data_IF_377557696150
#
_entry.id   IF_377557696150
#
_cell.length_a   1.000
_cell.length_b   1.000
_cell.length_c   1.000
_cell.angle_alpha   90.00
_cell.angle_beta   90.00
_cell.angle_gamma   90.00
#
_symmetry.space_group_name_H-M   'P 1'
#
loop_
_entity.id
_entity.type
_entity.pdbx_description
1 polymer ?
#
# COMPACT_ATOMS: atom_id res chain seq x y z
N UNK A 1 -3.75 25.19 25.56
CA UNK A 1 -3.41 24.34 24.18
C UNK A 1 -3.19 23.17 23.79
N UNK A 2 -4.15 22.49 22.96
CA UNK A 2 -3.56 21.11 22.97
C UNK A 2 -2.35 20.37 22.37
N UNK A 3 -1.79 19.37 23.13
CA UNK A 3 -0.70 18.50 22.67
C UNK A 3 -1.27 18.00 21.64
N UNK A 4 -0.39 17.77 20.21
CA UNK A 4 -0.78 16.78 19.70
C UNK A 4 0.79 16.09 19.15
N UNK A 5 0.18 14.56 18.80
CA UNK A 5 1.95 13.90 18.80
C UNK A 5 1.18 13.54 17.05
N UNK A 6 2.57 13.55 16.27
CA UNK A 6 2.48 12.61 14.91
C UNK A 6 3.58 11.74 15.07
N UNK A 7 3.06 9.92 14.89
CA UNK A 7 3.89 8.89 15.58
C UNK A 7 3.67 8.30 13.92
N UNK A 8 4.95 7.95 13.96
CA UNK A 8 5.26 6.62 12.96
C UNK A 8 4.72 7.63 11.39
N UNK A 9 4.95 8.42 11.13
CA UNK A 9 4.49 9.20 9.83
C UNK A 9 5.48 9.23 8.91
N UNK A 10 4.78 9.02 8.01
CA UNK A 10 5.05 9.23 6.60
C UNK A 10 5.57 10.37 6.15
N UNK A 11 6.67 10.92 5.10
CA UNK A 11 6.84 12.02 4.72
C UNK A 11 7.61 11.78 3.08
N UNK A 12 7.16 12.44 2.43
CA UNK A 12 8.45 12.83 1.19
C UNK A 12 8.11 14.51 0.65
N UNK A 13 9.26 14.45 0.11
CA UNK A 13 10.18 16.14 -0.20
C UNK A 13 8.59 16.93 -1.08
N UNK A 14 8.02 17.96 -0.43
CA UNK A 14 7.07 18.65 -1.13
C UNK A 14 7.51 19.74 -2.16
N UNK A 15 7.22 19.50 -3.33
CA UNK A 15 7.97 20.99 -4.51
C UNK A 15 7.18 21.83 -4.31
N UNK A 16 5.61 22.10 -4.14
CA UNK A 16 4.28 22.27 -3.71
C UNK A 16 4.69 23.72 -2.71
N UNK A 17 4.78 24.77 -2.74
CA UNK A 17 5.52 25.91 -2.01
C UNK A 17 4.49 25.82 -0.66
N UNK A 18 2.72 26.05 -1.29
CA UNK A 18 2.06 26.55 -0.29
C UNK A 18 1.44 24.88 0.49
N UNK A 19 1.52 23.72 -0.16
CA UNK A 19 1.80 22.19 0.40
C UNK A 19 2.61 21.89 1.62
N UNK A 20 4.36 22.34 1.41
CA UNK A 20 5.05 22.14 2.03
C UNK A 20 5.19 23.16 3.14
N UNK A 21 4.56 24.53 2.94
CA UNK A 21 4.69 25.55 4.25
C UNK A 21 3.73 24.94 5.01
N UNK A 22 2.33 24.16 5.08
CA UNK A 22 1.40 23.76 5.59
C UNK A 22 2.05 22.57 6.53
N UNK A 23 2.67 21.49 5.88
CA UNK A 23 3.18 20.61 6.65
C UNK A 23 4.48 21.27 7.27
N UNK A 24 5.36 21.53 7.04
CA UNK A 24 6.12 22.25 7.81
C UNK A 24 5.57 22.62 8.90
N UNK A 25 4.70 23.77 8.87
CA UNK A 25 3.71 24.08 10.28
C UNK A 25 3.16 23.29 11.35
N UNK A 26 2.66 22.59 10.42
CA UNK A 26 2.09 21.30 11.47
C UNK A 26 3.12 20.31 11.94
N UNK A 27 4.32 20.25 11.49
CA UNK A 27 5.45 19.79 11.73
C UNK A 27 5.83 20.37 13.21
N UNK A 28 5.97 21.76 13.34
CA UNK A 28 6.59 22.72 14.59
C UNK A 28 5.60 22.41 15.16
N UNK A 29 4.53 22.61 15.36
CA UNK A 29 3.68 22.78 15.91
C UNK A 29 3.20 21.57 17.09
N UNK A 30 3.50 20.21 16.21
CA UNK A 30 3.21 19.04 16.96
C UNK A 30 4.47 19.21 18.75
N UNK A 31 3.22 18.82 19.70
CA UNK A 31 4.34 18.14 20.48
C UNK A 31 5.30 17.12 20.44
N UNK A 32 5.25 16.42 19.49
CA UNK A 32 5.86 14.89 19.20
C UNK A 32 5.83 14.53 18.23
N UNK A 33 7.16 14.10 17.40
CA UNK A 33 7.03 13.58 16.36
C UNK A 33 8.16 12.32 16.47
N UNK A 34 7.38 11.04 15.81
CA UNK A 34 8.12 9.87 14.68
C UNK A 34 7.94 9.67 14.19
N UNK A 35 8.95 8.98 13.12
CA UNK A 35 8.57 8.69 11.46
C UNK A 35 8.88 7.32 11.69
N UNK A 36 8.22 6.64 10.26
CA UNK A 36 8.02 5.35 9.96
C UNK A 36 9.06 4.85 9.40
N UNK A 37 10.33 5.81 8.47
CA UNK A 37 10.96 5.38 8.34
C UNK A 37 12.71 6.77 8.13
N UNK A 38 13.74 6.86 8.11
CA UNK A 38 14.55 7.18 7.93
C UNK A 38 14.60 8.33 6.82
N UNK A 39 14.17 8.08 5.87
CA UNK A 39 13.46 8.93 4.54
C UNK A 39 12.52 9.93 4.65
N UNK A 40 11.58 9.82 5.49
CA UNK A 40 10.69 10.00 5.93
C UNK A 40 10.89 11.22 7.07
N UNK A 41 11.80 11.14 7.80
CA UNK A 41 12.27 12.32 8.67
C UNK A 41 13.53 12.82 7.91
N UNK A 42 14.49 11.97 6.80
CA UNK A 42 15.35 13.36 6.20
C UNK A 42 14.51 13.97 4.98
N UNK A 43 13.35 13.34 4.63
CA UNK A 43 12.88 14.38 3.99
C UNK A 43 12.33 15.93 4.69
N UNK A 44 11.94 15.36 5.80
CA UNK A 44 11.13 16.63 6.89
C UNK A 44 12.39 17.56 7.12
N UNK A 45 13.04 17.39 7.35
CA UNK A 45 14.82 17.72 7.75
C UNK A 45 14.84 18.77 6.32
N UNK A 46 14.74 17.72 5.52
CA UNK A 46 15.09 18.82 4.24
C UNK A 46 14.45 20.19 3.64
N UNK A 47 13.06 19.84 4.24
CA UNK A 47 11.89 21.04 4.22
C UNK A 47 12.14 22.14 5.41
N UNK A 48 12.81 22.02 6.73
CA UNK A 48 13.10 22.42 7.33
C UNK A 48 12.79 22.67 8.48
N UNK A 49 12.39 21.45 9.11
CA UNK A 49 12.02 21.12 10.24
C UNK A 49 13.02 20.66 11.19
N UNK A 50 13.38 21.13 12.06
CA UNK A 50 14.55 20.12 13.02
C UNK A 50 13.82 19.12 13.72
N UNK A 51 14.63 17.65 13.50
CA UNK A 51 14.36 16.66 13.47
C UNK A 51 15.35 15.90 14.51
N UNK A 52 16.07 16.80 14.98
CA UNK A 52 17.56 16.09 15.65
C UNK A 52 16.77 15.18 17.09
N UNK A 53 15.43 15.45 17.02
CA UNK A 53 15.14 14.86 18.50
C UNK A 53 14.01 14.26 18.19
N UNK A 54 13.73 13.85 16.85
CA UNK A 54 12.99 12.81 16.32
C UNK A 54 13.42 11.56 15.91
N UNK A 55 12.47 10.37 16.39
CA UNK A 55 13.06 9.09 16.13
C UNK A 55 12.41 8.20 15.57
N UNK A 56 13.05 7.35 14.61
CA UNK A 56 12.75 6.34 13.72
C UNK A 56 12.22 5.12 14.21
N UNK A 57 10.86 4.50 14.24
CA UNK A 57 10.51 3.51 14.53
C UNK A 57 9.06 2.87 13.22
N UNK A 58 9.25 1.41 12.92
CA UNK A 58 8.41 0.43 12.18
C UNK A 58 6.95 1.14 11.85
N UNK A 59 6.28 1.04 11.07
CA UNK A 59 4.88 1.63 10.63
C UNK A 59 4.05 1.40 12.24
N UNK A 60 2.77 1.96 12.72
CA UNK A 60 2.28 1.52 13.49
C UNK A 60 1.36 -0.01 13.21
N UNK A 61 0.94 0.13 11.88
CA UNK A 61 0.52 -1.21 11.56
C UNK A 61 1.51 -3.06 12.22
N UNK A 62 2.80 -2.53 12.69
CA UNK A 62 3.60 -3.76 13.02
C UNK A 62 3.34 -4.05 14.67
N UNK A 63 2.32 -3.15 14.94
CA UNK A 63 1.71 -3.10 16.31
C UNK A 63 0.50 -3.84 16.87
N UNK A 64 -0.24 -4.08 15.50
CA UNK A 64 -1.86 -4.94 15.60
C UNK A 64 -1.26 -6.46 15.67
N UNK A 65 -2.23 -6.80 16.09
CA UNK A 65 -1.92 -8.88 16.14
C UNK A 65 -2.00 -9.43 14.79
N UNK A 66 -0.94 -9.98 14.27
CA UNK A 66 -1.27 -11.07 12.93
C UNK A 66 -2.64 -12.17 13.36
N UNK A 67 -3.04 -11.95 12.52
CA UNK A 67 -4.04 -12.86 11.90
C UNK A 67 -3.54 -14.17 11.59
N UNK A 68 -4.08 -15.66 12.85
CA UNK A 68 -3.51 -16.49 12.55
C UNK A 68 -4.09 -17.51 11.46
N UNK A 69 -3.02 -17.55 10.36
CA UNK A 69 -3.19 -18.33 9.40
C UNK A 69 -3.89 -19.05 8.97
N UNK A 70 -5.19 -19.18 8.10
CA UNK A 70 -6.49 -19.68 8.18
C UNK A 70 -5.77 -20.97 7.27
N UNK A 71 -4.75 -21.72 7.50
CA UNK A 71 -4.38 -23.10 6.64
C UNK A 71 -3.28 -23.97 7.50
N UNK A 72 -3.18 -25.19 6.72
CA UNK A 72 -2.04 -26.02 7.50
C UNK A 72 -0.81 -25.08 7.25
N UNK A 73 0.11 -25.04 8.39
CA UNK A 73 1.51 -24.73 8.19
C UNK A 73 1.99 -24.83 6.64
N UNK A 74 2.33 -23.52 6.19
CA UNK A 74 2.83 -23.81 4.85
C UNK A 74 3.94 -24.83 4.29
N UNK A 75 4.79 -25.08 5.58
CA UNK A 75 5.34 -26.45 5.76
C UNK A 75 5.22 -27.62 5.96
N UNK A 76 3.62 -27.94 6.39
CA UNK A 76 3.41 -29.45 6.77
C UNK A 76 2.22 -29.93 5.85
N UNK A 77 2.31 -29.42 4.89
CA UNK A 77 1.39 -29.81 3.56
C UNK A 77 2.22 -30.18 1.96
N UNK A 78 2.40 -30.84 1.82
CA UNK A 78 3.02 -31.08 0.46
C UNK A 78 2.05 -30.95 -0.85
N UNK A 79 0.92 -30.80 -0.92
CA UNK A 79 -0.22 -30.92 -1.61
C UNK A 79 -1.52 -29.81 -1.63
N UNK A 80 -1.41 -28.57 -0.91
CA UNK A 80 -2.23 -28.09 -1.06
C UNK A 80 -2.16 -26.87 -2.26
N UNK A 81 -2.73 -26.62 -2.97
CA UNK A 81 -3.09 -25.61 -4.45
C UNK A 81 -2.49 -24.58 -3.85
N UNK A 82 -1.02 -23.99 -4.45
CA UNK A 82 -0.86 -22.78 -4.14
C UNK A 82 -1.93 -21.69 -4.15
N UNK A 83 -1.83 -20.70 -3.45
CA UNK A 83 -2.83 -19.63 -2.81
C UNK A 83 -2.59 -18.83 -4.12
N UNK A 84 -3.41 -17.91 -4.20
CA UNK A 84 -3.26 -16.35 -5.13
C UNK A 84 -2.25 -15.74 -5.18
N UNK A 85 -2.07 -15.25 -6.69
CA UNK A 85 -1.36 -13.72 -6.59
C UNK A 85 -2.28 -12.56 -6.24
N UNK A 86 -2.16 -12.28 -4.80
CA UNK A 86 -2.56 -10.56 -4.56
C UNK A 86 -1.99 -9.58 -5.44
N UNK A 87 -2.75 -9.06 -6.20
CA UNK A 87 -2.11 -7.79 -6.88
C UNK A 87 -2.95 -6.67 -6.26
N UNK A 88 -1.97 -6.22 -5.63
CA UNK A 88 -2.42 -4.42 -4.89
C UNK A 88 -2.55 -3.18 -6.60
N UNK A 89 -3.68 -3.14 -6.33
CA UNK A 89 -3.92 -1.96 -7.38
C UNK A 89 -4.22 -0.64 -7.04
N UNK A 90 -4.01 0.56 -7.76
CA UNK A 90 -4.35 1.73 -7.18
C UNK A 90 -4.61 2.79 -8.43
N UNK A 91 -5.65 3.64 -8.23
CA UNK A 91 -6.46 5.06 -9.22
C UNK A 91 -4.78 5.88 -9.23
N UNK A 92 -3.61 5.33 -9.69
CA UNK A 92 -2.60 5.89 -9.94
C UNK A 92 -2.37 6.90 -10.87
N UNK A 93 -2.15 7.88 -10.81
CA UNK A 93 -1.97 9.31 -11.63
C UNK A 93 -0.32 9.74 -11.53
N UNK A 94 0.49 9.38 -10.89
CA UNK A 94 1.32 9.97 -10.19
C UNK A 94 1.66 10.69 -9.50
N UNK A 95 2.90 11.16 -9.32
CA UNK A 95 3.17 12.46 -7.89
C UNK A 95 2.46 13.65 -8.02
N UNK A 96 2.52 14.42 -6.93
CA UNK A 96 2.15 15.78 -7.12
C UNK A 96 2.83 16.56 -8.40
N UNK A 97 4.01 16.14 -8.87
CA UNK A 97 4.74 17.00 -9.98
C UNK A 97 4.30 16.89 -11.60
N UNK A 98 3.68 15.15 -11.18
CA UNK A 98 3.21 14.86 -12.41
C UNK A 98 1.54 14.91 -13.15
N UNK A 99 1.18 16.35 -12.37
CA UNK A 99 -0.57 16.59 -12.55
C UNK A 99 -0.22 16.48 -14.12
N UNK A 100 0.46 17.40 -14.68
CA UNK A 100 0.46 17.81 -16.52
C UNK A 100 0.60 16.31 -17.00
N UNK A 101 0.82 15.27 -16.55
CA UNK A 101 0.28 14.06 -17.25
C UNK A 101 -0.20 12.98 -16.21
N UNK A 102 -0.90 13.13 -15.34
CA UNK A 102 -1.57 12.04 -14.88
C UNK A 102 -2.36 11.36 -15.46
N UNK A 103 -3.14 11.91 -16.44
CA UNK A 103 -3.93 10.97 -17.08
C UNK A 103 -3.61 9.90 -18.34
N UNK A 104 -2.05 10.46 -18.77
CA UNK A 104 -0.65 9.61 -19.37
C UNK A 104 -0.34 8.71 -18.28
N UNK A 105 0.15 8.73 -17.20
CA UNK A 105 0.32 8.22 -16.58
C UNK A 105 -0.52 6.76 -16.12
N UNK A 106 -2.02 7.11 -15.76
CA UNK A 106 -2.83 6.16 -15.01
C UNK A 106 -3.29 5.65 -16.50
N UNK A 107 -3.01 5.83 -17.61
CA UNK A 107 -3.47 4.83 -18.37
C UNK A 107 -2.90 3.94 -18.72
N UNK A 108 -1.30 4.14 -18.94
CA UNK A 108 -0.06 3.27 -19.12
C UNK A 108 -0.26 2.19 -17.84
N UNK A 109 -0.11 2.60 -16.59
CA UNK A 109 -0.42 2.08 -15.46
C UNK A 109 -1.69 0.77 -15.68
N UNK A 110 -2.51 1.32 -16.01
CA UNK A 110 -4.34 0.30 -16.28
C UNK A 110 -3.75 -0.51 -17.15
N UNK A 111 -3.03 -0.08 -18.23
CA UNK A 111 -2.95 -1.03 -19.26
C UNK A 111 -1.74 -2.06 -19.15
N UNK A 112 -0.85 -1.40 -18.77
CA UNK A 112 0.38 -2.50 -18.14
C UNK A 112 -0.60 -3.82 -16.67
N UNK A 113 -1.50 -2.99 -15.71
CA UNK A 113 -1.56 -4.26 -14.66
C UNK A 113 -2.76 -5.01 -15.50
N UNK A 114 -3.70 -4.68 -16.45
CA UNK A 114 -4.48 -5.11 -17.08
C UNK A 114 -4.16 -6.56 -17.54
N UNK A 115 -2.82 -6.08 -18.64
CA UNK A 115 -1.68 -6.95 -19.14
C UNK A 115 -1.06 -8.20 -17.96
N UNK A 116 -0.80 -7.75 -17.19
CA UNK A 116 0.09 -8.11 -15.80
C UNK A 116 -1.10 -9.45 -15.43
N UNK A 117 -2.58 -8.75 -15.12
CA UNK A 117 -3.43 -9.79 -14.66
C UNK A 117 -3.67 -10.95 -15.45
N UNK A 118 -4.06 -10.46 -16.73
CA UNK A 118 -5.22 -11.69 -17.38
C UNK A 118 -3.63 -12.33 -17.86
N UNK A 119 -2.22 -12.37 -18.10
CA UNK A 119 -0.80 -13.23 -18.22
C UNK A 119 -1.16 -13.83 -17.21
N UNK A 120 -1.41 -13.87 -16.01
CA UNK A 120 -1.20 -14.77 -14.87
C UNK A 120 -2.69 -15.59 -14.94
N UNK A 121 -3.77 -15.29 -15.36
CA UNK A 121 -5.27 -16.01 -15.43
C UNK A 121 -4.97 -16.63 -16.42
N UNK A 122 -4.18 -16.40 -17.31
CA UNK A 122 -3.38 -17.44 -18.78
C UNK A 122 -2.42 -18.51 -18.31
N UNK A 123 -2.17 -18.19 -17.71
CA UNK A 123 -1.12 -19.14 -16.97
C UNK A 123 -2.07 -19.85 -15.83
N UNK A 124 -2.77 -19.71 -15.80
CA UNK A 124 -3.83 -20.70 -14.59
C UNK A 124 -3.94 -19.93 -13.08
N UNK A 125 -2.95 -18.92 -12.63
CA UNK A 125 -2.69 -18.33 -11.62
C UNK A 125 -3.95 -17.93 -10.76
N UNK A 126 -4.30 -18.19 -9.78
CA UNK A 126 -5.83 -17.66 -9.94
C UNK A 126 -5.14 -16.01 -8.82
N UNK A 127 -6.30 -15.15 -9.19
CA UNK A 127 -5.68 -13.24 -9.09
C UNK A 127 -6.35 -13.12 -8.39
N UNK A 128 -5.94 -12.40 -6.93
CA UNK A 128 -7.24 -11.86 -6.27
C UNK A 128 -6.51 -10.07 -5.84
N UNK A 129 -7.41 -9.34 -6.50
CA UNK A 129 -7.13 -7.85 -6.55
C UNK A 129 -7.76 -7.01 -5.70
N UNK A 130 -6.39 -6.43 -4.63
CA UNK A 130 -6.25 -5.69 -3.71
C UNK A 130 -6.40 -4.01 -3.31
N UNK A 131 -7.13 -3.47 -2.76
CA UNK A 131 -7.19 -2.07 -2.82
C UNK A 131 -6.48 -1.45 -1.49
N UNK A 132 -6.24 -0.44 -1.45
CA UNK A 132 -5.72 0.63 -0.85
C UNK A 132 -6.59 1.88 -0.09
N UNK A 133 -7.48 2.40 -0.96
CA UNK A 133 -8.45 3.08 -0.96
C UNK A 133 -9.62 2.95 -1.70
N UNK A 134 -10.94 4.21 -1.61
CA UNK A 134 -11.82 3.60 -1.93
C UNK A 134 -12.17 4.26 -3.47
N UNK A 135 -11.02 5.18 -4.02
CA UNK A 135 -11.16 5.39 -5.09
C UNK A 135 -10.77 4.26 -5.88
N UNK A 136 -10.07 3.30 -5.43
CA UNK A 136 -9.01 2.42 -6.73
C UNK A 136 -10.22 1.85 -7.03
N UNK A 137 -11.53 1.11 -6.63
CA UNK A 137 -12.38 0.49 -7.05
C UNK A 137 -13.15 0.90 -8.43
N UNK A 138 -12.65 1.79 -8.86
CA UNK A 138 -12.45 2.03 -10.32
C UNK A 138 -11.93 1.10 -11.20
N UNK A 139 -10.34 0.85 -10.80
CA UNK A 139 -9.31 0.39 -11.54
C UNK A 139 -9.24 -1.47 -11.30
N UNK A 140 -9.88 -1.38 -9.99
CA UNK A 140 -10.91 -2.88 -9.68
C UNK A 140 -11.90 -3.50 -10.97
N UNK A 141 -12.78 -2.42 -11.37
CA UNK A 141 -13.85 -2.64 -11.95
C UNK A 141 -13.28 -2.84 -13.48
N UNK A 142 -12.32 -1.89 -13.48
CA UNK A 142 -11.56 -1.77 -15.07
C UNK A 142 -11.06 -3.11 -15.77
N UNK A 143 -10.51 -3.66 -14.58
CA UNK A 143 -9.69 -4.80 -14.87
C UNK A 143 -10.52 -6.17 -14.66
N UNK A 144 -11.35 -6.00 -14.12
CA UNK A 144 -12.14 -7.69 -14.12
C UNK A 144 -12.77 -7.08 -15.39
N UNK A 145 -13.89 -5.90 -16.06
CA UNK A 145 -14.41 -5.98 -17.85
C UNK A 145 -13.26 -5.80 -18.45
N UNK A 146 -12.05 -6.24 -18.02
CA UNK A 146 -10.82 -6.24 -19.58
C UNK A 146 -10.78 -8.01 -19.21
N UNK A 147 -10.50 -7.98 -18.24
CA UNK A 147 -9.97 -9.91 -18.10
C UNK A 147 -11.40 -10.57 -17.72
N UNK A 148 -12.16 -10.91 -18.75
CA UNK A 148 -13.29 -12.32 -18.58
C UNK A 148 -12.68 -13.75 -18.25
N UNK A 149 -12.29 -14.22 -17.08
CA UNK A 149 -11.84 -15.06 -16.39
C UNK A 149 -12.29 -15.22 -14.83
N UNK A 150 -12.78 -16.75 -15.09
CA UNK A 150 -13.30 -16.86 -13.27
C UNK A 150 -12.25 -16.83 -12.51
N UNK A 151 -10.82 -17.09 -12.60
CA UNK A 151 -10.07 -16.97 -11.95
C UNK A 151 -9.21 -15.70 -11.52
N UNK A 152 -10.01 -14.38 -11.95
CA UNK A 152 -9.60 -12.57 -11.14
C UNK A 152 -10.86 -12.53 -10.11
N UNK A 153 -10.71 -12.29 -9.30
CA UNK A 153 -11.75 -11.74 -8.27
C UNK A 153 -10.67 -10.55 -7.77
N UNK A 154 -11.85 -9.63 -7.03
CA UNK A 154 -11.44 -9.35 -6.20
C UNK A 154 -12.25 -9.45 -4.49
N UNK A 155 -10.87 -8.65 -3.63
CA UNK A 155 -11.38 -8.39 -2.12
C UNK A 155 -11.84 -7.30 -1.63
N UNK A 156 -12.94 -7.16 -0.80
CA UNK A 156 -13.13 -5.95 -0.23
C UNK A 156 -12.84 -5.79 1.18
N UNK A 157 -11.56 -5.90 1.61
CA UNK A 157 -11.43 -5.91 3.33
C UNK A 157 -11.95 -4.34 3.72
N UNK A 158 -12.43 -4.13 4.98
CA UNK A 158 -13.05 -2.92 5.54
C UNK A 158 -11.85 -2.73 6.63
N UNK A 159 -10.50 -3.32 7.05
CA UNK A 159 -10.01 -3.38 7.80
C UNK A 159 -8.52 -4.20 7.06
N UNK A 160 -7.76 -3.11 8.10
CA UNK A 160 -5.91 -3.50 8.12
C UNK A 160 -6.01 -5.46 8.12
N UNK A 161 -6.86 -5.68 9.66
CA UNK A 161 -7.45 -7.22 9.95
C UNK A 161 -7.42 -7.85 8.59
N UNK A 162 -8.55 -7.61 7.95
CA UNK A 162 -8.98 -8.34 6.86
C UNK A 162 -8.38 -8.55 5.61
N UNK A 163 -7.65 -6.94 5.40
CA UNK A 163 -6.02 -7.13 4.42
C UNK A 163 -4.96 -7.88 4.96
N UNK A 164 -4.58 -8.50 5.97
CA UNK A 164 -3.96 -9.19 6.46
C UNK A 164 -4.17 -10.76 6.34
N UNK A 165 -5.40 -10.67 6.21
CA UNK A 165 -5.69 -12.45 5.94
C UNK A 165 -5.97 -12.92 4.41
N UNK A 166 -6.23 -11.54 3.89
CA UNK A 166 -5.82 -11.70 2.22
C UNK A 166 -4.21 -11.95 2.24
N UNK A 167 -3.53 -11.26 2.49
CA UNK A 167 -1.87 -11.79 2.51
C UNK A 167 -1.25 -12.79 3.01
N UNK A 168 -2.02 -13.39 3.89
CA UNK A 168 -1.61 -14.85 4.61
C UNK A 168 -2.31 -15.76 3.71
N UNK A 169 -3.20 -15.64 2.99
CA UNK A 169 -3.62 -16.73 2.21
C UNK A 169 -2.87 -16.59 0.73
N UNK A 170 -2.34 -15.45 0.37
CA UNK A 170 -1.47 -15.23 -0.90
C UNK A 170 -0.51 -16.52 -1.12
N UNK A 171 -0.07 -16.61 -2.13
CA UNK A 171 1.02 -17.53 -2.29
C UNK A 171 2.13 -16.26 -3.05
N UNK A 172 1.70 -15.22 -3.56
CA UNK A 172 3.07 -14.29 -3.64
C UNK A 172 1.85 -12.58 -3.82
N UNK A 173 2.22 -11.49 -3.50
CA UNK A 173 1.91 -10.42 -3.26
C UNK A 173 2.74 -9.24 -4.20
N UNK A 174 2.03 -8.72 -5.14
CA UNK A 174 2.71 -7.77 -5.93
C UNK A 174 1.79 -6.57 -5.09
N UNK A 175 2.67 -5.21 -4.60
CA UNK A 175 2.38 -4.47 -3.78
C UNK A 175 2.19 -2.98 -4.65
N UNK A 176 1.46 -2.46 -4.48
CA UNK A 176 1.68 -0.92 -4.97
C UNK A 176 1.22 0.21 -3.88
N UNK A 177 0.01 0.00 -3.44
CA UNK A 177 -0.13 0.47 -1.78
C UNK A 177 0.57 0.08 -0.77
N UNK A 178 1.01 1.12 0.08
CA UNK A 178 1.96 0.71 0.99
C UNK A 178 1.77 0.10 2.22
N UNK A 179 0.16 -0.04 2.59
CA UNK A 179 -0.65 -1.06 3.43
C UNK A 179 -0.57 -2.60 3.18
N UNK A 180 -0.83 -2.81 1.78
CA UNK A 180 -0.55 -4.02 1.01
C UNK A 180 0.74 -4.33 1.45
N UNK A 181 2.14 -3.75 1.21
CA UNK A 181 3.11 -4.33 1.75
C UNK A 181 3.59 -4.45 2.85
N UNK A 182 3.27 -3.81 3.73
CA UNK A 182 3.21 -3.81 5.33
C UNK A 182 2.30 -5.12 5.68
N UNK A 183 1.02 -5.39 5.22
CA UNK A 183 0.00 -6.62 5.95
C UNK A 183 0.43 -7.43 5.25
N UNK A 184 1.54 -7.79 4.02
CA UNK A 184 1.98 -8.75 3.75
C UNK A 184 3.62 -9.30 4.38
N UNK A 185 4.22 -8.41 4.84
CA UNK A 185 5.56 -8.56 5.63
C UNK A 185 5.02 -8.68 6.74
N UNK A 186 3.95 -8.27 6.93
CA UNK A 186 3.36 -8.17 8.94
C UNK A 186 3.26 -9.96 8.93
N UNK A 187 2.37 -10.75 7.54
CA UNK A 187 2.15 -12.13 7.84
C UNK A 187 2.59 -12.95 7.34
N UNK A 188 4.34 -12.38 6.88
CA UNK A 188 5.68 -13.34 5.95
C UNK A 188 5.01 -13.74 4.74
N UNK A 189 4.61 -13.38 4.20
CA UNK A 189 4.39 -13.59 2.20
C UNK A 189 5.15 -12.72 1.55
#
# INVERSE_FOLDING_TARGET
>A
RTRVALVSVGAATIGNRPTRALVRWSGRLAAYRSYRDAQSRDAMRVMGVDTARDEVYPDLAFALPTPRASGPDKLSVPSAPPGPVCVGVMDFHGGNDDRARAEEIYRRYLDGTIRFVRTLAEEGRPVRLLTGDECDASVVAAILDAVDSPLVTAAEPSSLADLMKEMAAADTVVAIRYHNLICALKTGT
#
